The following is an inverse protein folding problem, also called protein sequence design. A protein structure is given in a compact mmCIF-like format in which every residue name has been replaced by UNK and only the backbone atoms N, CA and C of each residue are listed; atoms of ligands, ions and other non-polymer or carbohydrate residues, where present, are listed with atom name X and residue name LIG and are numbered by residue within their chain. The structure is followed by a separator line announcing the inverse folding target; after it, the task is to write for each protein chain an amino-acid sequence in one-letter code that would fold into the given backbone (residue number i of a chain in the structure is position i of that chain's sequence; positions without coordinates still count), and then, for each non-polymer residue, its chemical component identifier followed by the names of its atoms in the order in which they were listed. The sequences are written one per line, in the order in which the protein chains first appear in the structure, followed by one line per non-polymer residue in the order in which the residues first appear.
data_IF_679918132086
#
_entry.id   IF_679918132086
#
_cell.length_a   1.000
_cell.length_b   1.000
_cell.length_c   1.000
_cell.angle_alpha   90.00
_cell.angle_beta   90.00
_cell.angle_gamma   90.00
#
_symmetry.space_group_name_H-M   'P 1'
#
loop_
_entity.id
_entity.type
_entity.pdbx_description
1 polymer ?
#
# COMPACT_ATOMS: atom_id res chain seq x y z
N UNK A 1 17.51 -0.69 6.28
CA UNK A 1 16.83 0.62 7.34
C UNK A 1 15.52 0.51 6.17
N UNK A 2 14.62 0.82 6.92
CA UNK A 2 13.15 1.38 6.12
C UNK A 2 12.63 2.61 6.40
N UNK A 3 12.09 3.59 5.46
CA UNK A 3 11.90 4.79 5.33
C UNK A 3 10.87 5.30 4.96
N UNK A 4 10.04 6.09 5.02
CA UNK A 4 8.26 6.09 4.82
C UNK A 4 8.08 7.71 4.58
N UNK A 5 6.94 7.77 3.90
CA UNK A 5 6.00 8.73 3.76
C UNK A 5 4.80 8.17 3.71
N UNK A 6 4.05 8.79 4.67
CA UNK A 6 2.38 8.13 4.87
C UNK A 6 1.55 9.16 4.87
N UNK A 7 0.47 9.17 4.74
CA UNK A 7 -0.91 9.59 5.54
C UNK A 7 -1.57 8.39 6.31
N UNK A 8 -1.71 8.17 7.37
CA UNK A 8 -2.55 7.38 8.09
C UNK A 8 -3.58 7.89 9.25
N UNK A 9 -4.50 7.13 9.53
CA UNK A 9 -5.44 7.66 10.52
C UNK A 9 -5.50 6.35 11.63
N UNK A 10 -5.33 6.89 12.72
CA UNK A 10 -5.77 5.94 13.58
C UNK A 10 -7.88 6.10 14.15
N UNK A 11 -7.89 4.88 13.60
CA UNK A 11 -9.52 4.93 13.53
C UNK A 11 -10.06 3.23 13.31
N UNK A 12 -10.80 2.97 14.08
CA UNK A 12 -11.73 1.44 14.20
C UNK A 12 -12.25 1.15 12.54
N UNK A 13 -11.53 0.13 11.81
CA UNK A 13 -12.18 0.15 10.32
C UNK A 13 -12.86 -1.64 10.00
N UNK A 14 -13.14 -1.79 9.06
CA UNK A 14 -12.89 -3.10 8.06
C UNK A 14 -12.55 -3.02 7.08
N UNK A 15 -11.40 -2.23 6.36
CA UNK A 15 -10.78 -1.81 5.59
C UNK A 15 -10.92 -0.22 4.96
N UNK A 16 -10.48 -0.18 3.93
CA UNK A 16 -10.39 1.20 3.47
C UNK A 16 -9.88 0.70 1.66
N UNK A 17 -9.54 1.81 1.23
CA UNK A 17 -9.85 2.50 -0.60
C UNK A 17 -9.11 3.24 -0.80
N UNK A 18 -7.96 2.93 -1.97
CA UNK A 18 -7.54 4.42 -3.01
C UNK A 18 -7.41 3.67 -4.21
N UNK A 19 -6.97 4.44 -5.17
CA UNK A 19 -6.04 4.40 -6.07
C UNK A 19 -5.03 4.86 -6.32
N UNK A 20 -4.09 3.85 -6.68
CA UNK A 20 -2.19 4.35 -6.58
C UNK A 20 -2.01 4.34 -7.95
N UNK A 21 -1.63 5.64 -8.26
CA UNK A 21 -0.70 6.31 -9.50
C UNK A 21 0.68 4.90 -9.46
N UNK A 22 0.87 4.42 -10.68
CA UNK A 22 2.22 3.31 -10.87
C UNK A 22 3.07 3.93 -11.61
N UNK A 23 4.11 3.43 -10.84
CA UNK A 23 5.27 4.22 -11.38
C UNK A 23 5.99 2.99 -11.26
N UNK A 24 7.40 3.02 -11.96
CA UNK A 24 8.71 2.63 -12.20
C UNK A 24 9.66 2.94 -11.59
N UNK A 25 10.11 2.96 -9.87
CA UNK A 25 11.45 3.74 -9.86
C UNK A 25 12.13 2.72 -9.88
N UNK A 26 13.59 3.43 -10.22
CA UNK A 26 14.92 2.23 -9.76
C UNK A 26 15.55 1.76 -8.86
N UNK A 27 16.00 0.78 -8.77
CA UNK A 27 16.45 -0.13 -7.43
C UNK A 27 17.72 0.02 -7.89
N UNK A 28 18.80 0.67 -7.26
CA UNK A 28 20.42 0.53 -7.51
C UNK A 28 20.84 -0.20 -6.60
N UNK A 29 22.69 0.24 -6.44
CA UNK A 29 23.21 -1.24 -5.68
C UNK A 29 22.65 -0.36 -4.15
N UNK A 30 22.85 -1.51 -2.96
CA UNK A 30 22.97 -0.94 -1.64
C UNK A 30 21.34 -0.85 -0.93
N UNK A 31 20.54 -0.78 -2.62
CA UNK A 31 18.71 -0.51 -2.13
C UNK A 31 18.41 -2.01 -2.32
N UNK A 32 17.07 -1.82 -1.74
CA UNK A 32 16.46 -2.84 -1.49
C UNK A 32 15.11 -3.31 -2.84
N UNK A 33 14.34 -2.22 -1.83
CA UNK A 33 12.85 -1.79 -2.94
C UNK A 33 12.07 -0.77 -2.49
N UNK A 34 11.55 -0.49 -2.71
CA UNK A 34 10.42 0.86 -3.14
C UNK A 34 8.87 0.41 -3.43
N UNK A 35 7.83 0.94 -3.23
CA UNK A 35 6.53 0.73 -3.40
C UNK A 35 5.47 1.71 -2.78
N UNK A 36 4.29 1.46 -3.26
CA UNK A 36 3.27 2.06 -3.13
C UNK A 36 2.16 0.99 -2.01
N UNK A 37 1.61 1.64 -1.29
CA UNK A 37 0.77 0.47 -0.64
C UNK A 37 -0.14 0.92 0.35
N UNK A 38 -1.34 -0.02 1.19
CA UNK A 38 -2.33 0.30 2.35
C UNK A 38 -1.49 -0.39 3.44
N UNK A 39 -1.58 -0.07 4.58
CA UNK A 39 -1.67 -1.14 5.82
C UNK A 39 -2.65 -1.10 6.59
N UNK A 40 -3.56 -2.32 7.09
CA UNK A 40 -4.38 -2.44 7.63
C UNK A 40 -4.25 -2.80 9.20
N UNK A 41 -3.55 -1.98 9.84
CA UNK A 41 -2.96 -2.51 11.18
C UNK A 41 -4.20 -2.44 12.54
N UNK A 42 -4.19 -3.52 13.55
CA UNK A 42 -4.51 -4.25 14.30
C UNK A 42 -3.67 -4.55 15.60
N UNK A 43 -3.89 -3.78 16.82
CA UNK A 43 -3.07 -5.37 17.65
C UNK A 43 -1.83 -4.16 18.23
N UNK A 44 -0.78 -4.19 18.52
CA UNK A 44 0.34 -3.63 19.24
C UNK A 44 1.27 -4.52 19.75
N UNK A 45 2.56 -3.69 19.64
CA UNK A 45 3.76 -4.83 19.95
C UNK A 45 3.72 -6.20 19.37
N UNK A 46 4.31 -6.78 19.83
CA UNK A 46 4.51 -8.42 19.14
C UNK A 46 2.66 -9.02 18.61
N UNK A 47 1.89 -8.05 19.38
CA UNK A 47 0.43 -8.79 18.77
C UNK A 47 -0.30 -7.94 17.67
N UNK A 48 1.02 -7.22 17.04
CA UNK A 48 0.50 -6.15 15.65
C UNK A 48 0.43 -7.43 14.99
N UNK A 49 -0.94 -6.99 13.82
CA UNK A 49 -1.31 -7.59 13.00
C UNK A 49 -1.38 -6.60 11.53
N UNK A 50 -0.93 -7.16 10.52
CA UNK A 50 -1.49 -6.53 9.37
C UNK A 50 -2.03 -7.75 8.21
N UNK A 51 -2.98 -7.01 7.36
CA UNK A 51 -2.78 -7.17 5.90
C UNK A 51 -2.41 -5.71 4.54
N UNK A 52 -1.81 -6.33 3.58
CA UNK A 52 -1.30 -5.05 2.80
C UNK A 52 -1.38 -4.88 1.72
N UNK A 53 -2.09 -4.31 1.05
CA UNK A 53 -1.63 -4.30 -0.46
C UNK A 53 -0.82 -3.05 -1.19
N UNK A 54 -0.75 -3.33 -2.43
CA UNK A 54 -0.13 -2.11 -3.41
C UNK A 54 0.65 -2.68 -4.35
N UNK A 55 1.37 -2.22 -5.09
CA UNK A 55 2.80 -2.83 -5.86
C UNK A 55 3.93 -2.13 -5.39
N UNK A 56 4.86 -3.11 -5.79
CA UNK A 56 6.44 -3.02 -5.26
C UNK A 56 7.38 -2.82 -6.46
N UNK A 57 8.31 -2.57 -6.52
CA UNK A 57 9.53 -2.84 -7.38
C UNK A 57 10.72 -3.58 -6.19
N UNK A 58 10.78 -4.59 -6.69
CA UNK A 58 11.67 -5.61 -5.88
C UNK A 58 12.67 -6.47 -6.56
N UNK A 59 13.56 -6.30 -7.39
CA UNK A 59 14.54 -6.98 -7.62
C UNK A 59 14.92 -8.26 -7.77
N UNK A 60 15.15 -8.26 -6.74
CA UNK A 60 15.74 -9.91 -5.78
C UNK A 60 14.26 -10.36 -5.97
N UNK A 61 13.43 -10.12 -5.10
CA UNK A 61 11.81 -11.17 -5.49
C UNK A 61 11.28 -11.23 -6.40
N UNK A 62 11.27 -10.52 -7.36
CA UNK A 62 10.13 -10.83 -8.26
C UNK A 62 11.20 -10.98 -9.70
N UNK A 63 13.18 -11.04 -9.92
CA UNK A 63 13.53 -11.16 -10.44
C UNK A 63 13.33 -10.10 -12.09
N UNK A 64 12.78 -8.92 -12.12
CA UNK A 64 12.32 -8.20 -12.39
C UNK A 64 12.80 -6.31 -11.91
N UNK A 65 12.77 -5.70 -12.47
CA UNK A 65 12.93 -4.15 -12.17
C UNK A 65 11.40 -3.63 -12.57
N UNK A 66 10.06 -3.98 -12.41
CA UNK A 66 8.84 -3.45 -12.50
C UNK A 66 8.28 -3.34 -11.30
N UNK A 67 6.85 -2.52 -11.24
CA UNK A 67 6.27 -2.82 -10.22
C UNK A 67 5.14 -3.82 -10.53
N UNK A 68 5.47 -4.81 -9.38
CA UNK A 68 4.63 -5.75 -9.03
C UNK A 68 3.52 -6.15 -8.50
N UNK A 69 2.58 -6.42 -8.55
CA UNK A 69 0.95 -6.57 -7.86
C UNK A 69 1.55 -7.06 -6.33
N UNK A 70 1.27 -7.20 -5.38
CA UNK A 70 1.62 -7.61 -4.00
C UNK A 70 0.63 -7.72 -3.01
N UNK A 71 0.85 -8.32 -2.28
CA UNK A 71 0.19 -8.21 -1.02
C UNK A 71 0.95 -8.99 0.44
N UNK A 72 0.23 -8.38 1.49
CA UNK A 72 1.73 -9.30 2.44
C UNK A 72 0.89 -9.06 3.87
N UNK A 73 1.14 -10.08 4.81
CA UNK A 73 0.05 -10.29 5.82
C UNK A 73 1.08 -10.31 7.44
N UNK A 74 0.81 -10.28 8.21
CA UNK A 74 1.41 -10.72 9.59
C UNK A 74 0.48 -11.13 10.62
N UNK A 75 1.16 -11.30 12.02
CA UNK A 75 0.05 -11.86 13.01
C UNK A 75 0.61 -11.68 13.85
N UNK A 76 1.85 -11.45 13.92
CA UNK A 76 2.63 -11.06 15.04
C UNK A 76 4.05 -10.63 15.01
N UNK A 77 4.08 -9.09 14.57
CA UNK A 77 4.55 -8.07 14.36
C UNK A 77 6.25 -8.96 13.09
N UNK A 78 5.52 -9.34 12.36
CA UNK A 78 6.63 -9.94 11.16
C UNK A 78 7.46 -10.96 11.60
N UNK A 79 7.71 -11.53 12.89
CA UNK A 79 8.24 -12.48 13.82
C UNK A 79 8.38 -13.62 13.23
N UNK A 80 7.38 -14.92 13.06
CA UNK A 80 7.05 -15.70 12.66
C UNK A 80 6.31 -16.03 11.27
N UNK A 81 5.15 -15.37 11.20
CA UNK A 81 4.21 -15.31 10.64
C UNK A 81 3.95 -14.29 9.50
N UNK A 82 3.35 -14.58 8.26
CA UNK A 82 3.70 -13.22 7.21
C UNK A 82 4.43 -14.08 5.78
N UNK A 83 3.82 -14.11 4.70
CA UNK A 83 4.00 -13.96 3.33
C UNK A 83 3.52 -13.16 2.35
N UNK A 84 4.62 -12.83 1.33
CA UNK A 84 4.22 -12.29 -0.16
C UNK A 84 3.16 -13.18 -0.60
N UNK A 85 1.81 -12.88 -1.58
CA UNK A 85 1.26 -13.18 -2.24
C UNK A 85 0.75 -14.31 -2.24
N UNK A 86 1.27 -15.25 -2.78
CA UNK A 86 0.58 -16.89 -2.56
C UNK A 86 1.44 -17.94 -2.33
N UNK A 87 3.12 -17.30 -1.68
CA UNK A 87 4.24 -18.20 -1.14
C UNK A 87 3.52 -19.18 -0.38
N UNK A 88 2.80 -18.83 0.69
CA UNK A 88 2.57 -19.66 1.71
C UNK A 88 1.57 -20.45 1.82
N UNK A 89 0.07 -19.91 0.64
CA UNK A 89 -0.89 -20.25 0.39
C UNK A 89 -2.32 -19.84 1.74
N UNK A 90 -1.38 -18.30 2.34
CA UNK A 90 -2.27 -17.96 3.78
C UNK A 90 -3.58 -17.04 2.94
N UNK A 91 -3.44 -16.47 1.58
CA UNK A 91 -4.09 -15.75 0.79
C UNK A 91 -5.46 -16.92 -0.03
N UNK A 92 -6.52 -17.33 -0.22
CA UNK A 92 -7.35 -17.72 -1.32
C UNK A 92 -7.60 -17.12 -2.27
N UNK A 93 -7.02 -17.16 -3.41
CA UNK A 93 -7.47 -16.20 -4.60
C UNK A 93 -8.82 -17.17 -5.10
N UNK A 94 -9.75 -16.43 -5.38
CA UNK A 94 -11.46 -16.97 -5.94
C UNK A 94 -11.06 -16.35 -7.46
N UNK A 95 -10.78 -15.32 -7.73
CA UNK A 95 -10.70 -14.88 -9.33
C UNK A 95 -9.04 -14.93 -10.15
N UNK A 96 -8.55 -15.65 -11.24
CA UNK A 96 -7.47 -15.87 -11.64
C UNK A 96 -7.34 -14.89 -12.92
N UNK A 97 -8.07 -13.81 -12.50
CA UNK A 97 -7.81 -12.45 -13.86
C UNK A 97 -6.66 -12.00 -13.70
N UNK A 98 -5.95 -11.81 -12.12
CA UNK A 98 -5.01 -11.31 -12.04
C UNK A 98 -3.85 -12.19 -11.10
N UNK A 99 -2.34 -11.91 -11.55
CA UNK A 99 -1.65 -12.78 -10.98
C UNK A 99 -0.74 -11.83 -9.87
N UNK A 100 -0.81 -12.35 -8.46
CA UNK A 100 0.02 -11.81 -7.93
C UNK A 100 0.86 -12.10 -7.74
N UNK A 101 1.91 -10.80 -7.53
CA UNK A 101 3.31 -11.03 -7.69
C UNK A 101 4.10 -10.27 -9.29
N UNK A 102 2.91 -10.17 -9.65
CA UNK A 102 2.91 -10.26 -11.72
C UNK A 102 3.04 -8.40 -11.58
N UNK A 103 4.09 -8.21 -13.18
CA UNK A 103 4.51 -6.77 -13.57
C UNK A 103 3.03 -6.07 -13.74
N UNK A 104 2.67 -4.86 -13.14
CA UNK A 104 1.95 -4.20 -13.87
C UNK A 104 2.35 -3.16 -14.84
N UNK A 105 1.54 -3.06 -15.95
CA UNK A 105 1.85 -2.62 -17.56
C UNK A 105 0.83 -1.49 -17.68
N UNK A 106 0.55 -0.40 -18.97
CA UNK A 106 1.59 0.54 -18.36
C UNK A 106 1.97 0.97 -17.03
N UNK A 107 3.71 1.80 -16.77
CA UNK A 107 3.47 2.59 -16.01
C UNK A 107 3.53 4.11 -16.41
N UNK A 108 3.25 5.21 -15.41
CA UNK A 108 3.42 6.29 -15.75
C UNK A 108 4.58 7.21 -15.98
N UNK A 109 4.98 8.00 -17.04
CA UNK A 109 6.01 8.37 -17.35
C UNK A 109 5.51 9.93 -17.29
N UNK A 110 7.10 10.69 -16.63
CA UNK A 110 7.09 12.17 -15.82
C UNK A 110 6.52 12.53 -16.81
N UNK A 111 5.59 13.57 -16.50
CA UNK A 111 4.98 15.00 -18.13
C UNK A 111 4.53 13.93 -18.73
N UNK A 112 3.96 12.87 -19.04
CA UNK A 112 3.23 12.37 -19.46
C UNK A 112 2.06 11.45 -19.62
N UNK A 113 1.65 10.12 -19.84
CA UNK A 113 0.76 9.23 -19.90
C UNK A 113 0.91 9.18 -18.33
N UNK A 114 -0.39 9.21 -17.29
CA UNK A 114 -0.29 8.18 -16.00
C UNK A 114 -1.83 6.98 -16.03
N UNK A 115 -0.64 6.27 -15.23
CA UNK A 115 -1.57 4.99 -15.02
C UNK A 115 -1.92 4.65 -13.46
N UNK A 116 -2.88 4.49 -13.13
CA UNK A 116 -3.37 4.12 -12.03
C UNK A 116 -4.22 2.61 -11.43
N UNK A 117 -4.03 2.39 -10.04
CA UNK A 117 -4.86 1.10 -10.02
C UNK A 117 -5.69 1.22 -8.66
N UNK A 118 -6.84 0.39 -9.04
CA UNK A 118 -7.43 0.52 -7.47
C UNK A 118 -7.37 -0.32 -6.34
N UNK A 119 -7.41 -0.39 -5.22
CA UNK A 119 -6.84 -1.24 -4.33
C UNK A 119 -8.07 -0.79 -3.21
N UNK A 120 -8.53 -2.14 -2.96
CA UNK A 120 -9.54 -1.86 -1.52
C UNK A 120 -9.14 -3.77 -0.71
N UNK A 121 -9.61 -3.15 0.95
CA UNK A 121 -9.91 -4.89 1.45
C UNK A 121 -10.89 -4.24 2.34
N UNK A 122 -12.14 -5.01 2.72
CA UNK A 122 -12.83 -5.25 3.23
C UNK A 122 -13.26 -6.45 4.04
N UNK A 123 -13.23 -6.35 5.53
CA UNK A 123 -13.80 -7.37 5.80
C UNK A 123 -15.10 -7.70 6.23
N UNK A 124 -15.35 -8.76 6.10
CA UNK A 124 -16.86 -9.46 5.39
C UNK A 124 -16.82 -10.68 5.49
N UNK A 125 -17.87 -11.42 6.44
CA UNK A 125 -18.08 -12.32 6.96
C UNK A 125 -16.40 -13.35 7.05
N UNK A 126 -16.01 -12.91 8.16
CA UNK A 126 -14.99 -13.30 8.84
C UNK A 126 -13.68 -13.55 7.73
N UNK A 127 -13.75 -13.33 6.35
CA UNK A 127 -12.60 -12.86 5.59
C UNK A 127 -12.43 -10.99 5.08
N UNK A 128 -10.94 -11.16 5.04
CA UNK A 128 -10.34 -9.64 4.63
C UNK A 128 -10.23 -9.93 2.99
N UNK A 129 -11.27 -9.88 2.19
CA UNK A 129 -10.98 -9.57 0.73
C UNK A 129 -10.59 -8.38 -0.19
N UNK A 130 -10.07 -8.53 -1.07
CA UNK A 130 -9.06 -7.73 -1.54
C UNK A 130 -9.73 -7.72 -3.15
N UNK A 131 -9.91 -6.45 -3.02
CA UNK A 131 -10.51 -5.66 -4.43
C UNK A 131 -9.61 -4.35 -5.60
N UNK A 132 -9.07 -5.05 -6.65
CA UNK A 132 -7.88 -4.26 -7.80
C UNK A 132 -8.92 -3.53 -8.84
N UNK A 133 -10.16 -3.62 -8.98
CA UNK A 133 -10.78 -3.13 -10.07
C UNK A 133 -12.29 -2.68 -9.65
N UNK A 134 -12.74 -1.96 -8.90
CA UNK A 134 -13.89 -1.70 -8.37
C UNK A 134 -13.89 -2.31 -7.09
N UNK A 135 -15.33 -2.33 -6.40
CA UNK A 135 -15.54 -2.98 -4.87
C UNK A 135 -16.54 -3.80 -4.89
N UNK A 136 -17.09 -4.28 -6.38
CA UNK A 136 -18.44 -5.17 -6.32
C UNK A 136 -17.57 -6.38 -5.99
N UNK A 137 -18.14 -7.30 -5.13
CA UNK A 137 -17.99 -9.07 -4.68
C UNK A 137 -17.82 -9.75 -6.22
N UNK A 138 -17.89 -9.28 -7.23
CA UNK A 138 -17.71 -9.82 -8.53
C UNK A 138 -15.97 -9.43 -9.26
N UNK A 139 -15.71 -8.34 -8.59
CA UNK A 139 -14.25 -7.98 -8.75
C UNK A 139 -13.14 -8.04 -7.90
N UNK A 140 -13.61 -9.06 -6.68
CA UNK A 140 -12.92 -9.07 -5.34
C UNK A 140 -11.91 -11.02 -6.19
N UNK A 141 -10.75 -10.61 -5.66
CA UNK A 141 -9.53 -11.04 -6.07
C UNK A 141 -9.47 -12.29 -5.30
N UNK A 142 -9.91 -12.14 -4.17
CA UNK A 142 -9.77 -13.40 -3.28
C UNK A 142 -9.73 -12.57 -1.68
N UNK A 143 -9.22 -13.47 -0.61
CA UNK A 143 -9.25 -13.09 0.84
C UNK A 143 -8.15 -13.63 1.80
N UNK A 144 -8.05 -12.99 2.79
CA UNK A 144 -7.76 -13.48 3.60
C UNK A 144 -8.32 -13.83 4.81
N UNK A 145 -8.49 -15.28 5.36
CA UNK A 145 -9.67 -15.93 6.11
C UNK A 145 -8.80 -15.23 7.69
N UNK A 146 -10.08 -14.55 8.46
CA UNK A 146 -9.36 -14.19 9.75
C UNK A 146 -8.82 -15.11 11.14
N UNK A 147 -9.19 -16.44 10.39
CA UNK A 147 -8.21 -17.83 11.26
C UNK A 147 -6.74 -17.60 11.26
N UNK A 148 -6.49 -16.92 10.44
CA UNK A 148 -4.65 -16.41 10.31
C UNK A 148 -4.51 -15.89 11.82
N UNK A 149 -5.18 -14.96 11.85
CA UNK A 149 -4.98 -13.64 12.94
C UNK A 149 -5.12 -14.28 14.25
N UNK A 150 -5.60 -15.49 14.51
CA UNK A 150 -5.76 -16.54 15.97
C UNK A 150 -6.60 -15.60 16.94
N UNK A 151 -7.59 -15.12 16.83
CA UNK A 151 -8.56 -14.23 17.52
C UNK A 151 -7.96 -13.13 17.95
N UNK A 152 -6.58 -12.71 17.35
CA UNK A 152 -6.13 -11.00 17.36
C UNK A 152 -7.03 -10.52 16.77
N UNK A 153 -6.75 -8.74 16.75
CA UNK A 153 -7.50 -7.93 16.46
C UNK A 153 -7.79 -7.84 15.08
N UNK A 154 -7.05 -8.33 13.91
CA UNK A 154 -7.63 -8.13 12.97
C UNK A 154 -8.74 -9.83 12.03
N UNK A 155 -8.86 -10.30 13.68
CA UNK A 155 -10.29 -10.73 13.51
C UNK A 155 -11.61 -10.33 13.52
N UNK A 156 -11.51 -9.30 13.84
CA UNK A 156 -13.19 -8.12 14.16
C UNK A 156 -12.88 -7.03 13.40
N UNK A 157 -11.98 -6.40 13.41
CA UNK A 157 -11.46 -4.80 13.03
C UNK A 157 -10.03 -4.99 12.72
N UNK A 158 -9.73 -3.77 11.85
CA UNK A 158 -8.66 -3.12 12.04
C UNK A 158 -8.93 -1.65 13.07
N UNK A 159 -7.52 -1.45 13.33
CA UNK A 159 -7.37 0.37 14.35
C UNK A 159 -6.92 1.30 13.74
N UNK A 160 -5.67 1.14 12.25
CA UNK A 160 -5.11 1.81 11.89
C UNK A 160 -5.26 1.31 10.71
N UNK A 161 -5.33 2.83 9.61
CA UNK A 161 -4.52 2.75 8.12
C UNK A 161 -3.29 3.62 8.03
N UNK A 162 -2.66 3.08 7.26
CA UNK A 162 -1.33 3.74 6.67
C UNK A 162 -1.82 3.42 4.98
N UNK A 163 -1.30 4.80 5.00
CA UNK A 163 -1.81 4.70 3.33
C UNK A 163 -0.02 5.33 2.78
N UNK A 164 0.80 5.15 1.84
CA UNK A 164 1.59 6.03 1.22
C UNK A 164 3.00 4.78 0.96
N UNK A 165 4.13 5.56 0.89
CA UNK A 165 5.16 4.73 0.84
C UNK A 165 6.22 4.73 1.37
N UNK A 166 7.16 2.91 1.08
CA UNK A 166 7.64 2.71 2.00
C UNK A 166 9.19 2.54 0.81
N UNK A 167 10.51 2.64 1.13
CA UNK A 167 11.74 1.83 0.47
C UNK A 167 12.73 1.79 1.58
N UNK A 168 13.24 0.69 1.08
CA UNK A 168 14.45 -0.41 1.54
C UNK A 168 15.58 -0.05 0.96
N UNK A 169 16.78 0.39 1.87
CA UNK A 169 17.93 0.65 1.51
C UNK A 169 18.95 0.37 2.72
N UNK A 170 20.33 0.25 2.32
CA UNK A 170 21.51 -0.05 3.59
C UNK A 170 22.23 1.20 3.85
N UNK A 171 23.16 1.58 2.56
CA UNK A 171 23.99 3.02 2.56
C UNK A 171 23.30 4.10 1.62
N UNK A 172 22.56 3.11 0.68
CA UNK A 172 21.61 4.24 -0.08
C UNK A 172 20.43 3.85 -0.09
N UNK A 173 19.02 5.20 -0.64
CA UNK A 173 17.33 4.49 -0.48
C UNK A 173 17.20 4.47 -2.33
N UNK A 174 16.51 3.94 -2.49
CA UNK A 174 15.99 3.99 -3.71
C UNK A 174 14.99 5.55 -4.42
N UNK A 175 14.59 6.02 -5.16
CA UNK A 175 13.36 6.68 -5.34
C UNK A 175 11.97 5.98 -4.76
N UNK A 176 11.48 7.19 -4.40
CA UNK A 176 10.01 6.96 -3.93
C UNK A 176 9.24 7.37 -4.75
N UNK A 177 7.87 6.05 -5.20
CA UNK A 177 7.15 6.82 -6.41
C UNK A 177 7.73 7.17 -7.88
N UNK A 178 7.45 8.54 -8.04
CA UNK A 178 8.51 8.83 -9.37
C UNK A 178 9.75 9.03 -9.36
N UNK A 179 9.61 9.29 -7.92
CA UNK A 179 11.60 9.83 -7.77
C UNK A 179 11.03 11.60 -7.31
N UNK A 180 9.90 11.91 -8.13
CA UNK A 180 9.36 13.54 -7.49
C UNK A 180 9.16 13.65 -6.32
N UNK A 181 9.19 15.37 -5.60
CA UNK A 181 8.73 15.58 -4.80
C UNK A 181 7.18 16.11 -5.00
N UNK A 182 6.47 15.83 -3.58
CA UNK A 182 4.75 15.86 -3.96
C UNK A 182 4.30 17.77 -4.42
N UNK A 183 5.52 18.36 -4.35
CA UNK A 183 4.96 19.86 -4.46
C UNK A 183 5.52 19.63 -6.65
N UNK A 184 5.68 19.19 -6.87
CA UNK A 184 5.72 18.53 -8.63
C UNK A 184 4.37 18.66 -9.18
N UNK A 185 3.16 17.99 -8.45
CA UNK A 185 2.01 17.71 -8.73
C UNK A 185 1.89 16.88 -9.69
N UNK A 186 0.52 16.17 -10.12
CA UNK A 186 -0.12 15.76 -10.93
C UNK A 186 0.73 15.53 -12.64
N UNK A 187 0.87 14.25 -12.86
CA UNK A 187 1.56 13.77 -14.09
C UNK A 187 3.07 13.76 -13.80
N UNK A 188 3.77 14.40 -12.52
CA UNK A 188 5.30 14.53 -12.05
C UNK A 188 5.48 14.03 -10.81
N UNK A 189 4.96 13.51 -10.06
CA UNK A 189 4.32 13.40 -8.25
C UNK A 189 3.53 12.15 -8.29
N UNK A 190 4.14 10.96 -7.71
CA UNK A 190 3.15 9.79 -7.42
C UNK A 190 1.74 10.29 -6.11
N UNK A 191 0.65 9.74 -6.68
CA UNK A 191 -0.61 9.83 -5.85
C UNK A 191 -1.42 8.67 -4.97
N UNK A 192 -2.08 8.99 -4.34
CA UNK A 192 -2.95 8.36 -3.96
C UNK A 192 -4.46 9.19 -3.96
N UNK A 193 -5.55 8.68 -4.50
CA UNK A 193 -6.77 9.54 -4.08
C UNK A 193 -7.48 8.87 -3.82
N UNK A 194 -8.85 9.85 -3.71
CA UNK A 194 -10.17 9.11 -3.19
C UNK A 194 -9.71 8.09 -1.89
N UNK A 195 -9.34 8.55 -1.08
CA UNK A 195 -9.22 7.55 0.03
C UNK A 195 -10.06 8.11 1.58
N UNK A 196 -10.84 6.66 1.40
CA UNK A 196 -12.00 6.28 2.39
C UNK A 196 -11.86 5.09 3.17
N UNK A 197 -12.32 4.89 4.09
CA UNK A 197 -12.40 3.44 4.81
C UNK A 197 -13.61 3.06 4.83
N UNK A 198 -13.59 2.28 5.69
CA UNK A 198 -15.06 0.84 6.13
C UNK A 198 -15.24 1.09 7.37
N UNK A 199 -16.39 1.99 7.79
CA UNK A 199 -15.99 1.98 9.36
C UNK A 199 -17.58 0.95 9.48
N UNK A 200 -17.60 0.57 10.89
CA UNK A 200 -17.79 -0.91 11.47
C UNK A 200 -19.63 -0.48 11.72
N UNK A 201 -20.07 0.79 11.20
CA UNK A 201 -21.80 1.47 11.22
C UNK A 201 -22.06 0.95 9.21
N UNK A 202 -21.27 1.10 8.56
CA UNK A 202 -21.90 0.72 7.20
C UNK A 202 -21.05 2.01 6.34
N UNK A 203 -21.04 1.67 5.34
CA UNK A 203 -20.76 2.97 4.31
C UNK A 203 -19.82 2.99 4.43
N UNK A 204 -18.77 4.17 3.73
CA UNK A 204 -18.01 4.94 3.92
C UNK A 204 -17.51 6.23 3.91
N UNK A 205 -16.12 5.72 4.78
CA UNK A 205 -15.96 7.74 5.15
C UNK A 205 -14.77 8.09 4.62
N UNK A 206 -14.70 9.42 4.40
CA UNK A 206 -13.56 10.27 3.44
C UNK A 206 -12.34 9.86 4.47
N UNK A 207 -11.51 9.38 4.39
CA UNK A 207 -10.09 9.84 5.39
C UNK A 207 -9.54 10.84 5.61
N UNK A 208 -9.33 10.76 7.06
CA UNK A 208 -9.14 12.37 7.74
C UNK A 208 -7.45 11.56 8.12
N UNK A 209 -6.30 11.91 7.53
CA UNK A 209 -4.60 11.82 7.55
C UNK A 209 -4.37 12.55 8.24
N UNK A 210 -2.92 11.84 9.27
CA UNK A 210 -2.27 12.85 9.67
C UNK A 210 -0.85 12.14 8.83
N UNK A 211 -0.24 13.43 8.72
CA UNK A 211 1.16 13.08 7.86
C UNK A 211 2.38 12.71 8.59
N UNK A 212 3.01 11.64 7.89
CA UNK A 212 4.31 11.33 8.32
C UNK A 212 5.41 11.63 7.68
N UNK A 213 6.50 12.11 7.98
CA UNK A 213 7.55 11.81 6.74
C UNK A 213 8.83 12.05 7.52
N UNK A 214 9.52 10.97 8.26
CA UNK A 214 10.53 10.95 9.17
C UNK A 214 11.74 11.17 8.67
N UNK A 215 11.89 11.54 7.11
CA UNK A 215 12.98 11.64 6.17
C UNK A 215 12.86 12.47 5.10
N UNK A 216 12.23 13.75 5.67
CA UNK A 216 12.11 14.80 4.51
C UNK A 216 13.10 15.65 3.23
N UNK A 217 14.05 15.03 3.71
CA UNK A 217 15.35 15.23 2.91
C UNK A 217 15.52 14.52 1.66
N UNK A 218 14.77 13.37 1.77
CA UNK A 218 14.69 12.24 0.77
C UNK A 218 13.41 12.20 0.24
N UNK A 219 12.45 12.03 1.25
CA UNK A 219 10.55 11.43 0.63
C UNK A 219 9.85 12.78 1.77
N UNK A 220 8.56 13.13 1.09
CA UNK A 220 7.77 14.39 1.38
C UNK A 220 6.60 13.32 1.12
N UNK A 221 5.56 13.74 1.68
CA UNK A 221 3.98 13.93 1.28
C UNK A 221 2.95 15.25 2.00
N UNK A 222 2.28 15.55 0.87
CA UNK A 222 1.51 16.73 0.97
C UNK A 222 0.27 16.18 0.70
N UNK A 223 -0.62 16.23 1.46
CA UNK A 223 -2.06 16.19 1.76
C UNK A 223 -2.81 16.93 0.99
N UNK A 224 -3.95 16.96 0.34
CA UNK A 224 -4.63 17.80 -0.35
C UNK A 224 -6.00 17.01 -0.34
N UNK A 225 -6.70 18.52 -0.42
CA UNK A 225 -8.56 18.08 -0.49
C UNK A 225 -9.03 18.70 -1.88
N UNK A 226 -9.86 17.82 -2.51
CA UNK A 226 -10.38 18.87 -3.79
C UNK A 226 -11.94 18.30 -3.90
N UNK A 227 -12.53 18.07 -5.34
CA UNK A 227 -14.17 17.80 -5.25
C UNK A 227 -13.94 16.26 -6.02
N UNK A 228 -13.15 15.92 -6.83
CA UNK A 228 -13.39 14.37 -7.71
C UNK A 228 -12.27 13.57 -7.07
N UNK A 229 -10.92 13.84 -6.04
CA UNK A 229 -10.09 13.56 -5.85
C UNK A 229 -10.23 13.26 -4.21
N UNK A 230 -10.76 13.80 -3.88
CA UNK A 230 -11.08 14.28 -2.10
C UNK A 230 -10.77 13.19 -1.38
N UNK A 231 -10.35 12.95 -0.13
CA UNK A 231 -8.79 13.15 0.32
C UNK A 231 -7.94 12.60 -0.76
N UNK A 232 -7.08 13.55 -0.85
CA UNK A 232 -5.70 12.85 -1.81
C UNK A 232 -4.58 13.03 -1.32
N UNK A 233 -3.72 12.63 -1.60
CA UNK A 233 -1.80 12.96 -1.43
C UNK A 233 -1.22 12.74 -2.64
N UNK A 234 -0.22 13.31 -3.03
CA UNK A 234 1.14 13.32 -3.53
C UNK A 234 2.10 13.06 -2.53
N UNK A 235 3.18 12.02 -2.77
CA UNK A 235 4.17 11.56 -1.97
C UNK A 235 5.38 11.00 -2.73
N UNK A 236 6.47 11.46 -2.16
CA UNK A 236 7.77 10.46 -2.28
C UNK A 236 8.87 11.36 -2.44
N UNK A 237 10.09 11.01 -3.38
CA UNK A 237 10.96 11.74 -3.49
C UNK A 237 12.16 11.17 -3.86
N UNK A 238 13.83 11.63 -4.25
CA UNK A 238 14.61 10.88 -5.13
C UNK A 238 15.33 10.27 -4.22
N UNK A 239 14.86 9.98 -3.14
CA UNK A 239 16.54 9.44 -2.02
C UNK A 239 17.61 9.51 -2.11
N UNK A 240 18.30 8.42 -2.08
CA UNK A 240 19.65 8.88 -1.91
C UNK A 240 20.61 8.45 -0.77
N UNK A 241 21.68 8.99 -0.33
CA UNK A 241 22.50 8.55 0.79
C UNK A 241 22.36 9.43 2.12
N UNK A 242 22.21 10.48 1.76
CA UNK A 242 21.12 11.28 3.13
C UNK A 242 20.40 11.53 3.44
N UNK A 243 19.65 10.08 3.74
CA UNK A 243 18.59 9.63 4.15
C UNK A 243 18.28 9.47 5.95
#
# INVERSE_FOLDING_TARGET
THKYAHGYQNVTNLGGHSFLSVWQPGIGNNQIFSLSQHWYVGGTGSKLQTVECGWQVYPKKYGNNKPCLFIYWTADAYNKTGNYNLDKKAFVQTNPAWTLGGALSPVSTYNGAQFELEFAYFLYKGNWWLYLKGTSYKEAIGYYPTSLFNGGQLATSAQKIDYGGETVGTTSWPPMGSGHFPAEGFGKACFQRNIYYYPPTGGNINASLTVSQPSPACYKINLLSGTNWNPYFYFGGPGGTGC
#
